data_IF_300118655471
#
_entry.id   IF_300118655471
#
_cell.length_a   1.000
_cell.length_b   1.000
_cell.length_c   1.000
_cell.angle_alpha   90.00
_cell.angle_beta   90.00
_cell.angle_gamma   90.00
#
_symmetry.space_group_name_H-M   'P 1'
#
loop_
_entity.id
_entity.type
_entity.pdbx_description
1 polymer ?
#
# COMPACT_ATOMS: atom_id res chain seq x y z
N UNK A 1 -1.41 11.78 9.19
CA UNK A 1 -2.55 11.17 8.88
C UNK A 1 -3.30 10.46 9.31
N UNK A 2 -4.46 10.40 8.57
CA UNK A 2 -5.80 9.48 8.68
C UNK A 2 -6.26 8.58 8.24
N UNK A 3 -7.59 7.59 8.51
CA UNK A 3 -7.98 6.84 7.34
C UNK A 3 -8.52 7.36 6.86
N UNK A 4 -8.72 7.06 5.64
CA UNK A 4 -9.09 8.02 4.30
C UNK A 4 -7.60 8.57 3.56
N UNK A 5 -6.86 8.86 4.02
CA UNK A 5 -5.83 9.48 3.14
C UNK A 5 -5.13 8.63 2.37
N UNK A 6 -4.30 8.79 1.17
CA UNK A 6 -3.81 8.34 0.36
C UNK A 6 -2.37 8.70 0.91
N UNK A 7 -1.56 7.39 1.10
CA UNK A 7 -0.01 7.61 1.20
C UNK A 7 0.64 7.30 -0.01
N UNK A 8 1.66 8.11 -0.30
CA UNK A 8 2.83 7.45 -1.56
C UNK A 8 3.97 6.71 -0.66
N UNK A 9 4.64 5.79 -0.87
CA UNK A 9 5.12 5.01 -0.73
C UNK A 9 5.93 4.68 -1.67
N UNK A 10 7.61 4.45 -1.69
CA UNK A 10 7.99 3.62 -2.39
C UNK A 10 8.55 1.93 -1.96
N UNK A 11 8.06 1.40 -2.65
CA UNK A 11 8.52 -0.44 -2.71
C UNK A 11 9.45 -0.31 -3.49
N UNK A 12 10.35 -1.23 -2.89
CA UNK A 12 10.99 -2.49 -3.41
C UNK A 12 10.97 -3.90 -3.68
N UNK A 13 10.93 -4.24 -4.83
CA UNK A 13 9.83 -5.07 -5.65
C UNK A 13 11.53 -6.15 -6.17
N UNK A 14 11.45 -7.76 -5.30
CA UNK A 14 12.45 -8.81 -5.85
C UNK A 14 11.81 -8.91 -7.37
N UNK A 15 12.45 -9.40 -7.98
CA UNK A 15 11.80 -9.39 -9.39
C UNK A 15 13.03 -10.61 -9.97
N UNK A 16 12.90 -11.84 -10.70
CA UNK A 16 13.31 -12.59 -11.38
C UNK A 16 13.89 -11.99 -12.52
N UNK A 17 15.18 -11.19 -12.75
CA UNK A 17 15.87 -10.84 -13.47
C UNK A 17 17.59 -11.01 -13.28
N UNK A 18 18.21 -11.27 -13.65
CA UNK A 18 19.80 -11.38 -13.27
C UNK A 18 20.55 -10.78 -13.32
N UNK A 19 20.07 -9.43 -14.11
CA UNK A 19 20.91 -8.42 -13.88
C UNK A 19 20.54 -6.89 -13.07
N UNK A 20 19.15 -6.90 -13.04
CA UNK A 20 18.57 -6.04 -12.05
C UNK A 20 17.43 -6.58 -11.14
N UNK A 21 17.85 -7.64 -10.11
CA UNK A 21 16.89 -8.29 -9.55
C UNK A 21 16.14 -7.34 -8.54
N UNK A 22 16.22 -6.21 -8.52
CA UNK A 22 14.83 -5.29 -7.75
C UNK A 22 14.49 -4.27 -8.80
N UNK A 23 12.98 -4.27 -8.22
CA UNK A 23 12.76 -2.96 -8.97
C UNK A 23 12.34 -1.98 -7.88
N UNK A 24 11.98 -0.43 -8.11
CA UNK A 24 11.61 0.60 -7.56
C UNK A 24 10.41 0.99 -7.86
N UNK A 25 9.47 0.99 -7.19
CA UNK A 25 8.12 1.65 -8.08
C UNK A 25 7.41 2.59 -6.95
N UNK A 26 6.91 3.96 -7.15
CA UNK A 26 5.99 4.36 -6.37
C UNK A 26 4.56 4.27 -6.49
N UNK A 27 4.01 3.77 -5.18
CA UNK A 27 2.91 3.41 -5.03
C UNK A 27 1.87 4.40 -4.44
N UNK A 28 0.34 4.03 -4.66
CA UNK A 28 -0.28 4.91 -3.54
C UNK A 28 -1.35 3.39 -2.64
N UNK A 29 -1.05 4.15 -1.39
CA UNK A 29 -1.92 3.16 -0.14
C UNK A 29 -2.84 4.10 0.18
N UNK A 30 -3.80 3.77 0.48
CA UNK A 30 -5.16 4.18 1.14
C UNK A 30 -4.65 3.88 2.64
N UNK A 31 -4.86 4.56 3.24
CA UNK A 31 -5.19 4.25 5.25
C UNK A 31 -6.60 4.13 5.28
N UNK A 32 -6.42 2.57 5.82
CA UNK A 32 -7.89 1.84 6.41
C UNK A 32 -7.47 2.04 8.03
N UNK A 33 -6.36 1.63 8.40
CA UNK A 33 -6.11 1.79 10.01
C UNK A 33 -4.95 2.60 10.41
N UNK A 34 -5.23 3.15 11.46
CA UNK A 34 -4.23 4.18 12.57
C UNK A 34 -4.01 3.54 13.97
N UNK A 35 -2.73 2.86 13.67
CA UNK A 35 -2.26 2.03 14.93
C UNK A 35 -1.29 3.62 16.27
N UNK A 36 -0.39 2.80 16.91
CA UNK A 36 0.65 3.77 17.69
C UNK A 36 1.97 3.60 17.45
N UNK A 37 1.94 2.09 15.98
CA UNK A 37 2.85 2.32 15.63
C UNK A 37 3.17 2.50 14.30
N UNK A 38 2.24 3.10 13.79
CA UNK A 38 2.14 2.88 12.01
C UNK A 38 0.68 3.29 11.89
N UNK A 39 0.79 2.60 10.41
CA UNK A 39 -0.43 2.40 9.70
C UNK A 39 -0.25 0.99 8.55
N UNK A 40 -1.81 0.56 8.62
CA UNK A 40 -2.58 -0.65 7.85
C UNK A 40 -3.13 0.19 6.59
N UNK A 41 -2.51 -0.05 5.73
CA UNK A 41 -3.39 0.55 4.03
C UNK A 41 -3.39 -0.20 3.07
N UNK A 42 -4.51 -0.18 2.16
CA UNK A 42 -4.92 -0.92 1.02
C UNK A 42 -3.95 -0.32 0.08
N UNK A 43 -3.44 -1.08 -0.76
CA UNK A 43 -2.46 -1.03 -1.81
C UNK A 43 -3.36 -0.61 -3.12
N UNK A 44 -3.85 0.49 -4.09
CA UNK A 44 -4.58 1.70 -4.39
C UNK A 44 -4.16 1.15 -5.90
N UNK A 45 -2.59 0.60 -6.17
CA UNK A 45 -2.47 0.58 -7.76
C UNK A 45 -1.99 -0.61 -8.00
N UNK A 46 -2.15 -0.99 -9.07
CA UNK A 46 -0.99 -1.97 -10.00
C UNK A 46 0.10 -2.35 -9.78
N UNK A 47 1.03 -3.28 -9.55
CA UNK A 47 2.53 -3.12 -9.75
C UNK A 47 2.90 -3.39 -10.97
N UNK A 48 4.14 -2.43 -11.36
CA UNK A 48 4.23 -2.63 -12.94
C UNK A 48 5.30 -3.09 -13.45
N UNK A 49 6.17 -3.68 -12.41
CA UNK A 49 7.38 -4.53 -12.72
C UNK A 49 7.28 -5.98 -12.58
N UNK A 50 6.04 -6.42 -11.98
CA UNK A 50 5.71 -8.05 -11.54
C UNK A 50 4.19 -8.39 -12.57
N UNK A 51 4.51 -9.48 -13.04
CA UNK A 51 2.80 -10.61 -13.55
C UNK A 51 2.24 -10.33 -12.32
N UNK A 52 0.74 -10.36 -12.98
CA UNK A 52 -0.58 -10.56 -11.92
C UNK A 52 0.05 -11.68 -11.03
N UNK A 53 -0.73 -11.45 -9.76
CA UNK A 53 -0.42 -12.79 -8.72
C UNK A 53 -1.89 -11.88 -7.54
N UNK A 54 -1.66 -13.47 -6.83
CA UNK A 54 -2.43 -13.10 -5.85
C UNK A 54 -1.91 -12.76 -4.51
N UNK A 55 -0.89 -11.83 -4.16
CA UNK A 55 0.05 -12.19 -3.08
C UNK A 55 0.26 -10.54 -2.83
N UNK A 56 0.49 -10.02 -4.28
CA UNK A 56 1.02 -8.95 -4.10
C UNK A 56 0.39 -7.99 -6.13
N UNK A 57 -0.75 -7.50 -5.29
CA UNK A 57 -1.87 -6.80 -6.38
C UNK A 57 -2.59 -5.66 -5.50
N UNK A 58 -2.98 -4.58 -6.23
CA UNK A 58 -4.51 -3.62 -5.42
C UNK A 58 -5.30 -4.61 -4.74
N UNK A 59 -5.70 -3.58 -3.77
CA UNK A 59 -6.58 -4.13 -2.85
C UNK A 59 -5.89 -4.73 -1.62
N UNK A 60 -4.76 -5.57 -1.69
CA UNK A 60 -3.86 -5.60 -0.31
C UNK A 60 -3.80 -5.06 0.64
N UNK A 61 -3.99 -5.62 1.61
CA UNK A 61 -3.12 -4.71 3.19
C UNK A 61 -2.09 -4.45 3.47
N UNK A 62 -1.15 -3.37 3.73
CA UNK A 62 0.19 -3.57 3.64
C UNK A 62 0.37 -2.44 4.83
N UNK A 63 1.28 -3.08 5.82
CA UNK A 63 1.49 -2.09 7.25
C UNK A 63 2.68 -1.51 6.60
N UNK A 64 3.11 0.06 7.36
CA UNK A 64 4.09 1.07 7.22
C UNK A 64 3.92 1.73 8.27
N UNK A 65 5.04 3.04 7.91
CA UNK A 65 5.52 3.42 9.00
C UNK A 65 5.56 5.11 8.83
N UNK A 66 4.61 6.20 9.21
CA UNK A 66 5.27 7.55 8.99
C UNK A 66 6.65 7.90 8.27
N UNK A 67 7.53 7.46 8.36
CA UNK A 67 8.75 7.60 8.09
C UNK A 67 8.74 6.89 6.23
N UNK A 68 7.92 6.13 6.16
CA UNK A 68 8.15 5.51 4.64
C UNK A 68 7.38 6.35 3.38
N UNK A 69 6.69 7.60 4.22
CA UNK A 69 5.48 8.45 3.47
C UNK A 69 6.61 8.97 2.50
N UNK A 70 6.43 9.41 1.48
CA UNK A 70 7.04 10.24 0.41
C UNK A 70 6.24 11.42 0.08
N UNK A 71 4.80 10.94 -0.24
CA UNK A 71 4.07 12.19 -0.12
C UNK A 71 2.61 11.75 -0.10
N UNK A 72 1.56 12.97 0.41
CA UNK A 72 0.35 12.43 0.74
C UNK A 72 -0.97 13.31 0.20
N UNK A 73 -1.87 12.44 -0.23
CA UNK A 73 -2.90 12.97 -0.88
C UNK A 73 -4.84 13.02 0.59
N UNK A 74 -4.67 14.30 0.75
CA UNK A 74 -5.55 14.44 1.99
C UNK A 74 -6.71 13.67 1.54
N UNK A 75 -7.98 12.95 2.33
CA UNK A 75 -8.78 11.93 1.85
C UNK A 75 -9.88 12.89 1.93
N UNK A 76 -11.26 12.70 1.12
CA UNK A 76 -12.24 12.60 0.68
C UNK A 76 -13.41 12.08 0.86
N UNK A 77 -14.56 12.24 0.25
CA UNK A 77 -15.85 11.51 1.31
C UNK A 77 -16.01 9.82 0.48
N UNK A 78 -15.00 10.04 -0.85
CA UNK A 78 -15.28 8.25 -1.59
C UNK A 78 -14.15 7.39 -0.63
N UNK A 79 -13.04 8.30 -0.51
CA UNK A 79 -11.24 7.62 -0.20
C UNK A 79 -11.86 6.73 1.37
N UNK A 80 -12.70 7.82 2.32
CA UNK A 80 -13.22 7.85 3.74
C UNK A 80 -14.46 6.16 3.39
N UNK A 81 -14.92 6.19 2.42
CA UNK A 81 -16.18 5.31 2.03
C UNK A 81 -14.82 3.68 1.90
N UNK A 82 -13.71 4.08 1.05
CA UNK A 82 -13.36 2.83 0.75
C UNK A 82 -12.18 2.54 1.55
N UNK A 83 -11.94 2.92 2.62
CA UNK A 83 -11.62 2.75 3.64
C UNK A 83 -12.13 1.95 4.78
N UNK A 84 -13.20 2.23 4.76
CA UNK A 84 -13.88 0.95 5.81
C UNK A 84 -14.41 -0.40 4.69
N UNK A 85 -13.85 -0.42 3.84
CA UNK A 85 -13.97 -1.86 3.06
C UNK A 85 -12.76 -2.50 3.57
N UNK A 86 -13.33 -4.17 3.26
CA UNK A 86 -12.30 -4.76 3.79
C UNK A 86 -11.43 -5.55 2.36
N UNK A 87 -9.88 -5.89 2.82
CA UNK A 87 -8.91 -5.80 1.82
C UNK A 87 -9.04 -7.11 1.44
N UNK A 88 -8.48 -6.88 -0.47
CA UNK A 88 -8.67 -8.59 -0.93
C UNK A 88 -7.95 -9.39 -0.20
N UNK A 89 -7.01 -9.34 0.34
CA UNK A 89 -6.06 -9.77 1.25
C UNK A 89 -5.76 -9.08 2.37
N UNK A 90 -5.58 -9.39 3.82
CA UNK A 90 -5.36 -9.04 5.45
C UNK A 90 -3.43 -9.72 5.41
N UNK A 91 -3.31 -8.08 6.03
CA UNK A 91 -1.88 -8.65 6.48
C UNK A 91 -1.72 -9.20 7.80
N UNK A 92 -0.90 -10.71 8.21
CA UNK A 92 -1.13 -11.19 9.05
C UNK A 92 -1.00 -10.46 10.51
N UNK A 93 -1.73 -10.62 11.55
CA UNK A 93 -1.66 -9.74 12.78
C UNK A 93 -1.16 -11.16 13.63
N UNK A 94 -0.08 -11.10 14.21
CA UNK A 94 0.81 -11.93 15.12
C UNK A 94 0.60 -11.19 16.28
#
# INVERSE_FOLDING_TARGET
MKQGDLAKLIFRISIDNAEEPEAVERMWVLVREVTSSGFFGILDNDPSSVAYNDEFWSGIEVPFEARHVINFDERDENTILLAGRDPSRRWPRD
#
